data_IF_355096726974
#
_entry.id   IF_355096726974
#
_cell.length_a   1.000
_cell.length_b   1.000
_cell.length_c   1.000
_cell.angle_alpha   90.00
_cell.angle_beta   90.00
_cell.angle_gamma   90.00
#
_symmetry.space_group_name_H-M   'P 1'
#
loop_
_entity.id
_entity.type
_entity.pdbx_description
1 polymer ?
#
# COMPACT_ATOMS: atom_id res chain seq x y z
N UNK A 1 -0.36 -35.75 19.75
CA UNK A 1 0.58 -34.79 20.46
C UNK A 1 1.59 -34.47 19.52
N UNK A 2 1.07 -33.91 18.41
CA UNK A 2 2.02 -32.70 17.25
C UNK A 2 3.16 -31.79 17.91
N UNK A 3 4.72 -32.40 17.90
CA UNK A 3 5.41 -32.01 18.28
C UNK A 3 6.10 -30.38 17.51
N UNK A 4 5.62 -29.15 18.17
CA UNK A 4 5.57 -27.84 17.35
C UNK A 4 7.40 -27.80 16.78
N UNK A 5 7.91 -28.04 16.16
CA UNK A 5 9.54 -27.38 16.05
C UNK A 5 9.81 -26.55 15.97
N UNK A 6 10.22 -25.52 16.92
CA UNK A 6 10.49 -24.52 17.45
C UNK A 6 11.38 -23.53 16.13
N UNK A 7 11.77 -24.24 15.07
CA UNK A 7 12.57 -23.90 13.39
C UNK A 7 11.11 -24.03 12.50
N UNK A 8 10.16 -24.50 12.97
CA UNK A 8 9.41 -24.08 11.62
C UNK A 8 8.10 -22.63 12.52
N UNK A 9 8.70 -22.37 13.74
CA UNK A 9 7.67 -21.46 14.57
C UNK A 9 8.82 -19.92 13.82
N UNK A 10 10.38 -20.16 14.13
CA UNK A 10 11.18 -19.22 13.33
C UNK A 10 10.89 -18.86 11.75
N UNK A 11 10.82 -19.84 11.29
CA UNK A 11 10.61 -20.08 10.19
C UNK A 11 9.52 -19.02 9.53
N UNK A 12 8.23 -19.56 10.26
CA UNK A 12 7.15 -18.63 9.94
C UNK A 12 7.22 -17.33 10.79
N UNK A 13 8.19 -17.18 11.62
CA UNK A 13 8.01 -15.57 12.25
C UNK A 13 8.88 -15.17 11.27
N UNK A 14 10.13 -15.34 10.66
CA UNK A 14 10.65 -14.62 9.45
C UNK A 14 10.14 -14.34 8.14
N UNK A 15 8.84 -15.07 7.76
CA UNK A 15 7.88 -15.55 6.64
C UNK A 15 6.96 -14.46 7.23
N UNK A 16 6.08 -14.68 8.46
CA UNK A 16 4.91 -13.63 9.17
C UNK A 16 4.83 -11.81 8.78
N UNK A 17 6.37 -11.79 8.99
CA UNK A 17 6.37 -10.25 9.36
C UNK A 17 7.48 -9.89 8.54
N UNK A 18 8.04 -10.59 7.14
CA UNK A 18 8.90 -10.04 6.12
C UNK A 18 8.70 -9.35 5.24
N UNK A 19 8.90 -8.27 5.16
CA UNK A 19 8.16 -6.80 4.37
C UNK A 19 8.71 -7.32 3.08
N UNK A 20 7.67 -7.22 2.28
CA UNK A 20 7.95 -7.73 0.52
C UNK A 20 9.15 -6.70 -0.14
N UNK A 21 10.18 -6.32 0.75
CA UNK A 21 11.07 -5.53 -0.18
C UNK A 21 12.42 -5.84 0.08
N UNK A 22 12.69 -7.50 0.26
CA UNK A 22 14.01 -8.22 0.67
C UNK A 22 14.06 -9.53 0.02
N UNK A 23 13.09 -9.67 -1.64
CA UNK A 23 13.61 -11.02 -2.35
C UNK A 23 13.63 -10.67 -3.66
N UNK A 24 14.94 -9.80 -4.12
CA UNK A 24 15.59 -9.33 -5.28
C UNK A 24 16.79 -9.46 -4.67
N UNK A 25 17.56 -10.60 -4.32
CA UNK A 25 18.93 -10.86 -3.88
C UNK A 25 19.53 -11.76 -2.82
N UNK A 26 18.61 -13.24 -3.27
CA UNK A 26 19.59 -14.37 -2.86
C UNK A 26 20.21 -15.15 -4.20
N UNK A 27 21.44 -14.84 -4.13
CA UNK A 27 22.79 -15.48 -5.07
C UNK A 27 22.75 -14.47 -6.09
N UNK A 28 23.97 -13.79 -5.82
CA UNK A 28 25.14 -13.92 -6.67
C UNK A 28 25.99 -13.25 -5.56
N UNK A 29 26.72 -13.69 -4.38
CA UNK A 29 27.90 -13.21 -4.09
C UNK A 29 28.88 -13.64 -4.81
N UNK A 30 29.82 -12.88 -5.72
CA UNK A 30 30.53 -13.70 -6.33
C UNK A 30 31.25 -13.03 -7.79
N UNK A 31 31.74 -11.15 -7.35
CA UNK A 31 32.65 -11.18 -7.88
C UNK A 31 33.63 -9.73 -7.18
N UNK A 32 34.55 -9.49 -6.66
CA UNK A 32 36.28 -8.64 -6.61
C UNK A 32 35.33 -7.47 -7.44
N UNK A 33 35.38 -6.21 -6.38
CA UNK A 33 36.04 -4.82 -7.20
C UNK A 33 36.95 -4.10 -6.42
N UNK A 34 37.67 -3.94 -6.43
CA UNK A 34 39.17 -3.08 -6.83
C UNK A 34 38.47 -1.83 -6.17
N UNK A 35 38.27 -1.26 -4.85
CA UNK A 35 38.36 0.12 -4.87
C UNK A 35 39.45 0.81 -5.09
N UNK A 36 39.53 1.97 -6.47
CA UNK A 36 40.11 3.08 -6.75
C UNK A 36 39.60 4.16 -5.70
N UNK A 37 40.25 4.54 -4.74
CA UNK A 37 40.08 5.65 -4.22
C UNK A 37 40.61 6.82 -5.06
N UNK A 38 39.87 8.10 -5.30
CA UNK A 38 40.22 8.90 -6.28
C UNK A 38 39.28 10.30 -5.43
N UNK A 39 40.27 10.25 -4.25
CA UNK A 39 39.86 12.29 -3.33
C UNK A 39 40.07 12.92 -4.73
N UNK A 40 39.30 14.42 -4.38
CA UNK A 40 39.52 15.73 -4.16
C UNK A 40 39.24 16.26 -2.95
N UNK A 41 40.76 16.62 -2.55
CA UNK A 41 41.03 17.72 -1.48
C UNK A 41 39.99 19.30 -1.33
N UNK A 42 39.35 19.17 -0.90
CA UNK A 42 38.84 20.30 -0.32
C UNK A 42 38.44 21.11 1.38
N UNK A 43 39.59 21.94 1.20
CA UNK A 43 40.30 22.38 1.99
C UNK A 43 38.75 23.73 2.66
N UNK A 44 37.61 23.83 3.58
CA UNK A 44 37.05 24.66 3.76
C UNK A 44 36.64 24.64 5.39
N UNK A 45 37.70 25.41 6.63
CA UNK A 45 37.43 25.54 7.88
C UNK A 45 36.45 26.77 8.17
N UNK A 46 35.34 26.29 8.41
CA UNK A 46 34.21 26.85 8.77
C UNK A 46 33.12 26.41 9.83
N UNK A 47 33.99 26.78 10.82
CA UNK A 47 33.67 26.92 12.36
C UNK A 47 31.96 27.40 12.91
N UNK A 48 31.13 26.28 13.16
CA UNK A 48 30.05 26.57 13.08
C UNK A 48 29.17 26.50 14.28
N UNK A 49 29.63 26.85 15.63
CA UNK A 49 29.16 26.36 16.84
C UNK A 49 27.30 26.14 16.51
N UNK A 50 26.63 25.17 16.32
CA UNK A 50 25.40 25.27 16.55
C UNK A 50 24.94 25.45 17.51
N UNK A 51 24.41 26.62 18.10
CA UNK A 51 23.20 26.41 19.41
C UNK A 51 22.61 25.24 19.78
N UNK A 52 22.36 24.70 21.38
CA UNK A 52 21.29 23.72 21.06
C UNK A 52 20.13 24.52 21.34
N UNK A 53 19.34 24.39 20.24
CA UNK A 53 17.71 24.81 19.95
C UNK A 53 17.01 23.25 20.74
N UNK A 54 16.71 24.32 21.93
CA UNK A 54 15.16 23.66 22.64
C UNK A 54 14.24 23.78 21.83
N UNK A 55 13.51 22.46 21.58
CA UNK A 55 12.77 22.21 21.01
C UNK A 55 10.97 22.16 21.22
N UNK A 56 11.06 23.93 21.11
CA UNK A 56 9.93 24.67 21.85
C UNK A 56 9.21 25.72 20.14
N UNK A 57 9.28 24.91 19.47
CA UNK A 57 8.65 25.22 18.21
C UNK A 57 7.01 24.20 17.32
N UNK A 58 6.09 24.02 18.24
CA UNK A 58 5.38 23.29 18.15
C UNK A 58 4.25 24.27 18.53
N UNK A 59 3.64 24.76 16.84
CA UNK A 59 2.28 25.18 16.65
C UNK A 59 2.52 27.03 16.74
N UNK A 60 3.58 27.61 15.74
CA UNK A 60 2.99 29.16 15.10
C UNK A 60 1.82 28.41 13.70
N UNK A 61 0.66 28.26 14.16
CA UNK A 61 0.03 28.12 12.96
C UNK A 61 -0.20 29.48 12.26
N UNK A 62 0.60 29.70 11.45
CA UNK A 62 0.19 30.23 10.06
C UNK A 62 -1.19 30.94 10.00
N UNK A 63 -1.80 31.49 11.31
CA UNK A 63 -3.33 32.33 11.02
C UNK A 63 -3.08 33.27 10.39
N UNK A 64 -2.73 33.39 8.84
CA UNK A 64 -2.72 34.15 7.80
C UNK A 64 -4.17 35.15 8.34
N UNK A 65 -4.40 36.49 8.53
CA UNK A 65 -5.18 37.12 9.30
C UNK A 65 -6.65 36.80 8.00
N UNK A 66 -7.73 36.88 8.04
CA UNK A 66 -8.90 37.35 7.61
C UNK A 66 -8.52 38.51 6.81
N UNK A 67 -7.79 39.58 7.43
CA UNK A 67 -7.54 40.53 6.44
C UNK A 67 -6.58 40.53 5.12
N UNK A 68 -5.62 39.42 5.62
CA UNK A 68 -4.96 39.52 4.57
C UNK A 68 -5.65 38.78 3.17
N UNK A 69 -6.50 38.11 3.38
CA UNK A 69 -7.61 37.67 2.28
C UNK A 69 -8.39 38.59 1.75
N UNK A 70 -8.57 40.02 2.34
CA UNK A 70 -9.48 40.49 1.51
C UNK A 70 -8.25 41.26 0.60
N UNK A 71 -7.39 41.66 0.33
CA UNK A 71 -6.52 42.06 -0.39
C UNK A 71 -6.10 41.58 -1.74
N UNK A 72 -6.07 40.47 -1.55
CA UNK A 72 -6.60 39.62 -2.39
C UNK A 72 -7.13 39.68 -4.01
N UNK A 73 -7.08 39.07 -5.48
CA UNK A 73 -8.00 38.82 -6.01
C UNK A 73 -8.95 37.99 -6.09
N UNK A 74 -10.68 38.47 -6.44
CA UNK A 74 -11.46 36.86 -6.18
C UNK A 74 -10.88 35.73 -6.68
N UNK A 75 -10.40 35.46 -7.57
CA UNK A 75 -9.34 34.34 -7.87
C UNK A 75 -8.41 33.67 -7.07
N UNK A 76 -7.92 34.18 -6.28
CA UNK A 76 -6.81 33.80 -5.69
C UNK A 76 -7.30 33.88 -4.32
N UNK A 77 -8.37 34.92 -3.93
CA UNK A 77 -9.29 33.98 -2.74
C UNK A 77 -10.09 32.83 -2.76
N UNK A 78 -10.77 32.98 -4.01
CA UNK A 78 -11.15 31.49 -4.00
C UNK A 78 -9.99 30.19 -4.46
N UNK A 79 -8.56 30.28 -5.02
CA UNK A 79 -7.86 29.24 -4.70
C UNK A 79 -7.20 28.64 -3.55
N UNK A 80 -6.89 29.79 -2.27
CA UNK A 80 -6.77 29.96 -1.36
C UNK A 80 -7.32 29.39 -0.14
N UNK A 81 -8.50 29.88 -0.32
CA UNK A 81 -9.98 28.75 0.31
C UNK A 81 -10.19 27.31 -0.05
N UNK A 82 -9.88 27.29 -1.30
CA UNK A 82 -10.20 26.08 -1.75
C UNK A 82 -9.04 24.71 -1.19
N UNK A 83 -7.68 25.51 -0.87
CA UNK A 83 -6.17 24.90 -0.57
C UNK A 83 -6.71 24.87 0.79
N UNK A 84 -7.15 25.64 1.82
CA UNK A 84 -7.17 25.19 3.08
C UNK A 84 -8.35 24.59 3.49
N UNK A 85 -9.54 24.75 2.61
CA UNK A 85 -10.39 23.70 2.84
C UNK A 85 -9.82 22.03 2.62
N UNK A 86 -8.85 22.12 1.88
CA UNK A 86 -8.21 20.74 1.09
C UNK A 86 -7.40 19.97 2.13
N UNK A 87 -6.92 21.31 2.78
CA UNK A 87 -5.38 20.83 3.81
C UNK A 87 -6.61 20.08 5.35
N UNK A 88 -7.55 21.09 5.50
CA UNK A 88 -8.49 20.98 7.04
C UNK A 88 -8.87 19.36 6.66
N UNK A 89 -9.24 18.83 5.72
CA UNK A 89 -9.63 17.83 5.28
C UNK A 89 -9.21 16.94 4.99
N UNK A 90 -7.50 17.00 4.82
CA UNK A 90 -6.27 15.61 5.10
C UNK A 90 -6.47 15.63 6.59
N UNK A 91 -6.27 16.40 6.98
CA UNK A 91 -5.84 16.75 8.69
C UNK A 91 -6.98 16.02 9.52
N UNK A 92 -8.00 16.24 9.35
CA UNK A 92 -9.65 15.56 9.39
C UNK A 92 -9.33 13.94 9.37
N UNK A 93 -8.56 13.32 8.01
CA UNK A 93 -8.59 12.29 7.56
C UNK A 93 -7.53 11.66 8.71
N UNK A 94 -6.53 12.33 8.61
CA UNK A 94 -4.95 11.99 9.67
C UNK A 94 -5.32 11.92 11.56
N UNK A 95 -6.44 12.81 11.62
CA UNK A 95 -6.56 12.64 13.01
C UNK A 95 -7.72 11.45 13.02
N UNK A 96 -7.99 10.99 12.06
CA UNK A 96 -9.16 9.69 12.44
C UNK A 96 -8.66 8.49 11.55
N UNK A 97 -7.57 8.35 10.80
CA UNK A 97 -6.66 7.06 10.63
C UNK A 97 -5.36 7.03 10.29
N UNK A 98 -4.81 8.31 11.09
CA UNK A 98 -3.23 8.55 10.46
C UNK A 98 -2.50 8.18 12.15
N UNK A 99 -3.26 7.88 12.69
CA UNK A 99 -2.58 7.12 14.05
C UNK A 99 -3.02 5.62 14.72
N UNK A 100 -2.82 5.25 15.37
CA UNK A 100 -3.38 3.46 15.89
C UNK A 100 -4.21 3.93 17.07
N UNK A 101 -3.81 5.50 18.01
CA UNK A 101 -5.20 6.30 18.57
C UNK A 101 -6.44 5.98 18.06
N UNK A 102 -6.44 6.97 17.12
CA UNK A 102 -7.76 7.03 16.03
C UNK A 102 -8.57 5.91 15.55
N UNK A 103 -7.67 4.65 14.96
CA UNK A 103 -7.76 3.74 15.06
C UNK A 103 -8.98 2.73 16.24
N UNK A 104 -8.12 2.69 17.22
CA UNK A 104 -8.89 2.28 18.52
C UNK A 104 -9.89 3.29 18.51
N UNK A 105 -9.89 4.43 18.55
CA UNK A 105 -11.00 5.18 18.67
C UNK A 105 -12.28 4.76 17.58
N UNK A 106 -12.18 4.60 16.31
CA UNK A 106 -12.79 4.60 14.97
C UNK A 106 -13.41 2.99 15.02
N UNK A 107 -12.87 1.70 15.08
CA UNK A 107 -12.95 0.35 15.84
C UNK A 107 -13.33 0.37 16.53
N UNK A 108 -13.01 0.89 18.17
CA UNK A 108 -12.89 0.11 19.10
C UNK A 108 -11.80 -0.31 19.80
N UNK A 109 -11.80 -0.47 21.04
CA UNK A 109 -11.00 -1.95 21.84
C UNK A 109 -11.12 -2.88 21.76
N UNK A 110 -11.58 -3.91 21.10
CA UNK A 110 -12.23 -5.06 21.41
C UNK A 110 -10.94 -5.91 22.19
N UNK A 111 -12.20 -6.28 23.03
CA UNK A 111 -11.21 -6.79 24.53
C UNK A 111 -10.81 -8.85 24.12
N UNK A 112 -11.04 -8.66 22.76
CA UNK A 112 -10.43 -10.41 22.26
C UNK A 112 -9.29 -9.85 21.62
N UNK A 113 -8.21 -10.94 21.86
CA UNK A 113 -7.10 -10.94 21.16
C UNK A 113 -7.69 -11.54 19.81
N UNK A 114 -6.89 -11.18 18.47
CA UNK A 114 -7.42 -12.09 17.11
C UNK A 114 -6.36 -13.00 16.80
N UNK A 115 -6.87 -14.06 16.24
CA UNK A 115 -5.71 -14.93 15.52
C UNK A 115 -5.21 -15.01 14.36
N UNK A 116 -3.80 -15.09 14.48
CA UNK A 116 -3.07 -14.38 13.33
C UNK A 116 -4.19 -14.06 11.59
N UNK A 117 -4.49 -14.73 11.48
CA UNK A 117 -5.91 -15.39 10.17
C UNK A 117 -6.16 -13.64 9.87
N UNK A 118 -7.28 -13.88 11.35
CA UNK A 118 -8.22 -12.45 11.70
C UNK A 118 -7.65 -11.20 11.55
N UNK A 119 -6.05 -11.43 12.30
CA UNK A 119 -5.20 -10.24 12.42
C UNK A 119 -4.84 -9.87 10.98
N UNK A 120 -4.24 -10.62 9.99
CA UNK A 120 -4.28 -10.63 8.72
C UNK A 120 -5.31 -9.79 7.93
N UNK A 121 -6.55 -10.82 7.98
CA UNK A 121 -8.00 -10.00 7.49
C UNK A 121 -7.96 -8.64 7.52
N UNK A 122 -7.89 -8.20 9.20
CA UNK A 122 -8.34 -6.89 9.67
C UNK A 122 -7.34 -5.51 9.46
N UNK A 123 -6.14 -6.55 8.91
CA UNK A 123 -4.97 -5.65 7.79
C UNK A 123 -5.74 -5.00 6.88
N UNK A 124 -5.68 -6.20 5.96
CA UNK A 124 -6.54 -5.95 4.71
C UNK A 124 -7.67 -4.95 5.09
N UNK A 125 -8.49 -4.89 5.54
CA UNK A 125 -9.72 -4.26 6.06
C UNK A 125 -9.25 -2.82 5.81
N UNK A 126 -8.03 -2.26 6.97
CA UNK A 126 -7.64 -1.24 7.21
C UNK A 126 -7.18 -0.73 6.07
N UNK A 127 -6.32 -0.69 5.10
CA UNK A 127 -5.36 -0.89 3.88
C UNK A 127 -6.26 0.32 3.16
N UNK A 128 -5.97 1.67 3.00
CA UNK A 128 -6.13 2.70 2.50
C UNK A 128 -6.60 2.36 0.70
N UNK A 129 -6.80 1.82 0.66
CA UNK A 129 -7.08 1.29 -0.88
C UNK A 129 -7.72 2.32 -1.93
N UNK A 130 -8.85 2.50 -1.08
CA UNK A 130 -9.77 3.66 -1.81
C UNK A 130 -8.96 4.97 -1.92
N UNK A 131 -7.69 5.36 -1.42
CA UNK A 131 -6.97 6.49 -2.04
C UNK A 131 -6.10 6.24 -3.11
N UNK A 132 -5.88 5.06 -3.71
CA UNK A 132 -5.00 4.63 -4.65
C UNK A 132 -5.92 4.53 -5.82
N UNK A 133 -7.24 4.33 -5.64
CA UNK A 133 -8.58 4.95 -6.39
C UNK A 133 -9.20 6.13 -7.06
N UNK A 134 -8.35 6.81 -5.42
CA UNK A 134 -9.09 8.70 -6.03
C UNK A 134 -7.59 8.92 -7.02
N UNK A 135 -6.54 9.04 -6.52
CA UNK A 135 -5.58 9.14 -8.01
C UNK A 135 -5.36 8.49 -9.01
N UNK A 136 -5.94 7.30 -9.04
CA UNK A 136 -6.37 6.66 -10.58
C UNK A 136 -7.45 7.21 -11.06
N UNK A 137 -8.12 8.06 -10.23
CA UNK A 137 -9.69 8.90 -11.02
C UNK A 137 -8.90 9.98 -11.53
N UNK A 138 -7.68 10.37 -10.98
CA UNK A 138 -7.27 12.14 -10.81
C UNK A 138 -8.14 13.01 -10.00
N UNK A 139 -8.69 12.72 -9.25
CA UNK A 139 -9.18 13.66 -8.48
C UNK A 139 -8.65 14.35 -7.57
N UNK A 140 -7.49 13.84 -6.99
CA UNK A 140 -6.47 14.05 -5.40
C UNK A 140 -5.13 13.80 -6.35
N UNK A 141 -4.17 14.84 -6.35
CA UNK A 141 -2.85 14.57 -6.66
C UNK A 141 -1.93 13.44 -5.81
N UNK A 142 -1.05 12.79 -6.46
CA UNK A 142 -0.66 11.92 -5.65
C UNK A 142 0.42 12.41 -4.52
N UNK A 143 1.03 13.32 -4.97
CA UNK A 143 2.08 14.09 -3.50
C UNK A 143 1.33 14.41 -2.48
N UNK A 144 -0.04 14.21 -2.55
CA UNK A 144 -0.64 14.59 -1.39
C UNK A 144 -1.06 13.48 -1.07
N UNK A 145 -1.80 12.62 -1.34
CA UNK A 145 -2.01 11.25 -1.29
C UNK A 145 -0.93 10.36 -0.14
N UNK A 146 0.23 10.34 -1.13
CA UNK A 146 1.50 8.87 -0.70
C UNK A 146 1.71 9.47 1.14
N UNK A 147 1.69 10.81 1.30
CA UNK A 147 1.67 10.50 3.20
C UNK A 147 1.19 10.08 3.53
N UNK A 148 -0.49 10.49 3.04
CA UNK A 148 -1.85 10.17 4.00
C UNK A 148 -2.07 8.69 4.20
N UNK A 149 -1.34 7.47 2.81
CA UNK A 149 -1.79 6.45 2.49
C UNK A 149 -0.44 5.87 3.67
N UNK A 150 0.77 6.24 3.36
CA UNK A 150 2.01 5.70 4.00
C UNK A 150 1.93 5.73 5.74
N UNK A 151 0.83 7.01 6.07
CA UNK A 151 0.98 7.33 7.48
C UNK A 151 -0.24 6.32 7.91
N UNK A 152 -1.38 6.32 7.06
CA UNK A 152 -2.76 5.28 7.71
C UNK A 152 -2.16 3.87 7.41
N UNK A 153 -1.29 3.47 6.78
CA UNK A 153 -0.76 2.14 6.67
C UNK A 153 -0.05 1.27 8.40
N UNK A 154 1.19 2.76 8.42
CA UNK A 154 1.77 1.77 9.54
C UNK A 154 0.65 2.52 10.45
N UNK A 155 -0.58 3.13 10.98
CA UNK A 155 -1.74 3.27 12.04
C UNK A 155 -2.19 1.98 11.87
N UNK A 156 -2.39 1.26 10.47
CA UNK A 156 -2.86 0.17 10.31
C UNK A 156 -2.27 -1.48 10.88
N UNK A 157 -1.13 -1.38 10.83
CA UNK A 157 -0.18 -1.76 11.22
C UNK A 157 0.31 -2.24 12.53
N UNK A 158 0.20 -0.99 13.25
CA UNK A 158 0.05 -0.91 14.49
C UNK A 158 -0.85 -1.38 15.18
N UNK A 159 -2.11 -0.80 14.61
CA UNK A 159 -3.32 -0.79 15.40
C UNK A 159 -3.36 -3.06 15.45
N UNK A 160 -3.51 -3.39 14.16
CA UNK A 160 -3.38 -5.07 13.73
C UNK A 160 -2.29 -5.63 14.92
N UNK A 161 -1.62 -5.13 14.81
CA UNK A 161 -0.56 -6.11 15.76
C UNK A 161 -0.75 -5.54 17.17
N UNK A 162 -1.34 -4.81 17.71
CA UNK A 162 -1.79 -4.17 18.70
C UNK A 162 -3.03 -5.22 19.52
N UNK A 163 -3.69 -5.78 18.39
CA UNK A 163 -4.87 -6.50 18.38
C UNK A 163 -4.60 -8.48 18.30
N UNK A 164 -3.58 -8.13 17.42
CA UNK A 164 -3.18 -9.94 17.71
C UNK A 164 -2.73 -10.57 19.40
N UNK A 165 -2.87 -11.90 19.21
CA UNK A 165 -2.44 -12.40 20.28
C UNK A 165 -1.14 -12.42 21.46
N UNK A 166 -0.66 -12.65 22.24
CA UNK A 166 0.34 -12.05 23.15
C UNK A 166 1.53 -12.86 22.52
N UNK A 167 1.74 -14.42 22.02
CA UNK A 167 2.87 -14.98 21.02
C UNK A 167 2.86 -14.17 19.83
N UNK A 168 1.48 -14.16 18.99
CA UNK A 168 2.02 -13.18 18.16
C UNK A 168 2.89 -11.77 18.43
N UNK A 169 2.56 -11.14 19.48
CA UNK A 169 3.39 -9.99 20.00
C UNK A 169 5.25 -10.10 20.35
N UNK A 170 4.93 -10.99 20.60
CA UNK A 170 6.50 -11.45 21.31
C UNK A 170 7.66 -11.66 20.08
N UNK A 171 6.73 -12.69 19.12
CA UNK A 171 7.15 -13.18 17.99
C UNK A 171 7.96 -12.07 16.73
N UNK A 172 6.53 -10.67 16.48
CA UNK A 172 6.70 -9.76 15.75
C UNK A 172 8.13 -8.95 16.84
N UNK A 173 8.09 -8.81 17.59
CA UNK A 173 9.33 -8.18 18.25
C UNK A 173 10.22 -8.72 18.14
N UNK A 174 10.55 -9.72 18.15
CA UNK A 174 11.93 -10.24 17.73
C UNK A 174 12.41 -10.93 16.63
N UNK A 175 11.28 -10.85 15.49
CA UNK A 175 11.80 -10.72 14.08
C UNK A 175 12.06 -8.89 13.69
N UNK A 176 11.42 -7.80 14.20
CA UNK A 176 11.43 -6.68 13.92
C UNK A 176 13.20 -6.22 14.37
N UNK A 177 13.21 -6.97 15.74
CA UNK A 177 15.13 -6.67 16.27
C UNK A 177 15.93 -7.15 15.53
N UNK A 178 15.55 -8.74 14.51
CA UNK A 178 16.47 -9.69 13.88
C UNK A 178 16.85 -8.71 12.31
N UNK A 179 15.77 -8.17 12.09
CA UNK A 179 15.87 -6.98 10.89
C UNK A 179 16.90 -6.06 10.84
N UNK A 180 16.15 -5.38 12.52
CA UNK A 180 17.69 -4.25 12.34
C UNK A 180 18.58 -4.33 12.62
N UNK A 181 19.03 -5.71 12.73
CA UNK A 181 20.75 -6.39 13.04
C UNK A 181 20.93 -6.78 11.57
N UNK A 182 19.91 -7.35 10.93
CA UNK A 182 20.62 -7.63 9.48
C UNK A 182 20.77 -6.11 8.56
N UNK A 183 20.08 -5.36 8.98
CA UNK A 183 19.85 -4.30 8.23
C UNK A 183 21.29 -3.22 8.52
N UNK A 184 21.86 -3.52 9.40
CA UNK A 184 23.24 -2.91 9.63
C UNK A 184 22.63 -1.48 11.08
N UNK A 185 21.54 -1.24 11.00
CA UNK A 185 21.29 -0.43 11.92
C UNK A 185 21.31 -0.37 13.48
N UNK A 186 22.29 -1.24 14.12
CA UNK A 186 22.66 -1.90 15.12
C UNK A 186 20.91 -2.66 15.99
N UNK A 187 21.30 -2.89 17.29
CA UNK A 187 20.55 -3.67 18.13
C UNK A 187 19.53 -1.70 18.42
N UNK A 188 18.47 -1.90 17.94
CA UNK A 188 17.45 -0.68 18.66
C UNK A 188 16.90 -1.23 19.81
N UNK A 189 17.63 -1.45 20.92
CA UNK A 189 17.26 -1.03 22.15
C UNK A 189 17.29 0.37 22.53
N UNK A 190 16.20 0.65 22.50
CA UNK A 190 15.34 1.94 22.80
C UNK A 190 13.85 1.90 23.09
N UNK A 191 13.75 2.67 23.57
CA UNK A 191 12.09 3.00 24.23
C UNK A 191 11.71 3.74 23.17
N UNK A 192 12.27 4.41 22.51
CA UNK A 192 11.50 5.28 21.11
C UNK A 192 12.50 4.87 20.15
N UNK A 193 12.90 3.63 19.99
CA UNK A 193 13.29 3.36 18.96
C UNK A 193 12.15 3.01 17.39
N UNK A 194 11.52 4.18 17.44
CA UNK A 194 10.11 3.51 15.86
C UNK A 194 10.76 2.99 15.13
N UNK A 195 10.70 1.58 14.46
CA UNK A 195 11.09 0.63 14.22
C UNK A 195 10.64 1.28 12.54
N UNK A 196 10.01 1.75 12.31
CA UNK A 196 9.09 2.34 10.94
C UNK A 196 9.77 3.33 10.52
N UNK A 197 10.76 2.98 9.44
CA UNK A 197 11.62 3.88 8.33
C UNK A 197 10.88 5.37 8.24
N UNK A 198 11.75 6.41 8.08
CA UNK A 198 10.96 8.09 8.38
C UNK A 198 10.57 8.16 6.80
N UNK A 199 9.47 9.07 6.43
CA UNK A 199 8.86 9.11 5.58
C UNK A 199 9.99 9.53 4.77
N UNK A 200 10.85 10.31 4.97
CA UNK A 200 12.20 10.85 3.95
C UNK A 200 12.87 9.37 3.59
N UNK A 201 13.44 8.73 4.61
CA UNK A 201 13.81 7.29 4.30
C UNK A 201 13.23 6.58 3.28
N UNK A 202 11.46 6.17 3.22
CA UNK A 202 10.90 5.85 2.40
C UNK A 202 10.64 6.15 1.05
N UNK A 203 10.86 8.27 0.85
CA UNK A 203 10.97 8.69 -0.29
C UNK A 203 12.27 8.39 -1.04
N UNK A 204 13.44 8.49 -0.43
CA UNK A 204 14.64 8.24 -1.19
C UNK A 204 14.95 6.72 -1.53
N UNK A 205 14.22 5.86 -0.39
CA UNK A 205 14.16 4.25 -1.37
C UNK A 205 13.53 4.30 -2.19
N UNK A 206 12.32 4.51 -2.83
CA UNK A 206 11.63 4.51 -3.65
C UNK A 206 11.88 5.63 -5.03
N UNK A 207 12.75 6.70 -4.76
CA UNK A 207 13.51 7.50 -5.49
C UNK A 207 14.44 6.80 -5.99
N UNK A 208 15.48 6.11 -5.37
CA UNK A 208 16.57 5.02 -5.94
C UNK A 208 16.14 4.21 -6.88
N UNK A 209 14.60 3.15 -6.53
CA UNK A 209 14.42 2.06 -7.12
C UNK A 209 13.85 2.68 -8.31
N UNK A 210 12.67 4.19 -9.06
CA UNK A 210 12.88 4.15 -10.06
C UNK A 210 13.68 4.53 -10.73
N UNK A 211 14.77 5.10 -9.96
CA UNK A 211 15.81 6.00 -10.88
C UNK A 211 16.45 4.74 -11.69
N UNK A 212 16.51 3.64 -10.99
CA UNK A 212 17.34 2.56 -11.32
C UNK A 212 16.50 2.09 -12.78
N UNK A 213 15.03 1.83 -12.26
CA UNK A 213 14.26 1.08 -13.23
C UNK A 213 14.05 1.72 -14.41
N UNK A 214 14.38 3.14 -14.21
CA UNK A 214 14.20 4.12 -15.55
C UNK A 214 15.67 5.02 -15.84
N UNK A 215 16.66 4.23 -15.48
CA UNK A 215 17.88 4.52 -15.76
C UNK A 215 17.96 5.11 -17.11
N UNK A 216 17.74 4.25 -18.28
CA UNK A 216 17.83 4.64 -20.02
C UNK A 216 16.80 5.72 -19.47
N UNK A 217 15.75 6.48 -19.10
CA UNK A 217 14.67 7.50 -19.53
C UNK A 217 15.49 8.39 -19.00
N UNK A 218 16.41 8.50 -17.68
CA UNK A 218 17.06 9.52 -16.82
C UNK A 218 18.09 10.23 -17.83
N UNK A 219 18.94 8.81 -18.22
CA UNK A 219 20.50 9.67 -18.84
C UNK A 219 20.02 10.07 -20.28
N UNK A 220 18.73 9.48 -21.10
CA UNK A 220 17.86 10.14 -22.17
C UNK A 220 17.35 11.61 -21.99
N UNK A 221 17.15 12.17 -20.77
CA UNK A 221 16.96 13.20 -20.40
C UNK A 221 15.38 13.95 -20.87
N UNK A 222 15.01 12.34 -20.77
CA UNK A 222 13.61 11.84 -21.31
C UNK A 222 12.15 12.20 -19.95
N UNK A 223 12.69 12.34 -18.94
CA UNK A 223 11.87 11.89 -17.69
C UNK A 223 12.66 13.48 -17.09
N UNK A 224 11.18 14.39 -16.47
CA UNK A 224 11.66 15.45 -15.50
C UNK A 224 11.64 15.12 -14.36
N UNK A 225 12.16 16.05 -13.50
CA UNK A 225 11.92 15.88 -11.92
C UNK A 225 10.55 15.65 -11.45
N UNK A 226 9.60 16.60 -11.61
CA UNK A 226 8.03 16.51 -11.81
C UNK A 226 7.61 14.83 -11.88
N UNK A 227 7.89 14.35 -13.23
CA UNK A 227 7.43 13.05 -13.80
C UNK A 227 8.03 12.06 -12.54
N UNK A 228 9.50 11.96 -12.44
CA UNK A 228 9.75 11.09 -11.64
C UNK A 228 9.32 11.17 -10.21
N UNK A 229 9.34 12.28 -9.54
CA UNK A 229 8.54 12.18 -8.13
C UNK A 229 7.05 12.06 -8.01
N UNK A 230 6.49 12.05 -9.17
CA UNK A 230 5.09 11.61 -9.55
C UNK A 230 4.74 10.18 -9.80
N UNK A 231 5.99 9.56 -10.13
CA UNK A 231 6.15 7.89 -10.31
C UNK A 231 6.43 7.49 -8.99
N UNK A 232 7.44 8.30 -8.02
CA UNK A 232 7.43 8.01 -6.45
C UNK A 232 6.25 7.59 -5.66
N UNK A 233 5.91 9.09 -5.64
CA UNK A 233 4.39 9.17 -5.04
C UNK A 233 3.55 7.89 -5.86
N UNK A 234 3.47 7.85 -6.60
CA UNK A 234 2.25 6.48 -7.52
C UNK A 234 2.90 5.48 -6.75
N UNK A 235 4.30 5.51 -6.81
CA UNK A 235 4.97 3.94 -5.92
C UNK A 235 4.31 3.25 -4.33
N UNK A 236 4.54 4.72 -3.76
CA UNK A 236 4.70 5.14 -2.21
C UNK A 236 2.67 4.42 -2.11
N UNK A 237 1.84 4.86 -2.66
CA UNK A 237 0.47 4.75 -2.49
C UNK A 237 0.47 3.40 -3.04
N UNK A 238 0.83 2.69 -4.02
CA UNK A 238 0.66 1.52 -4.35
C UNK A 238 1.30 0.59 -3.68
N UNK A 239 2.01 0.36 -3.05
CA UNK A 239 2.79 0.26 -1.95
C UNK A 239 2.54 0.11 -0.97
N UNK A 240 1.85 1.18 -0.42
CA UNK A 240 1.03 1.26 0.77
C UNK A 240 -0.27 0.95 1.10
N UNK A 241 -0.98 0.17 0.02
CA UNK A 241 -2.08 -0.64 -0.35
C UNK A 241 -2.02 -1.65 -0.54
N UNK A 242 -0.97 -2.34 -0.72
CA UNK A 242 -0.59 -3.55 -1.19
C UNK A 242 -0.14 -4.67 -0.29
N UNK A 243 -0.40 -5.60 -0.07
CA UNK A 243 0.15 -6.65 1.08
C UNK A 243 1.33 -7.71 0.10
N UNK A 244 1.63 -8.62 0.95
CA UNK A 244 2.48 -9.48 0.22
C UNK A 244 1.66 -10.87 -0.06
N UNK A 245 1.37 -10.92 -1.36
CA UNK A 245 0.88 -12.29 -1.68
C UNK A 245 1.12 -13.68 -1.01
N UNK A 246 2.36 -13.92 -0.48
CA UNK A 246 2.96 -14.95 -0.31
C UNK A 246 2.44 -15.35 1.66
N UNK A 247 2.20 -13.89 1.89
CA UNK A 247 1.52 -13.82 3.57
C UNK A 247 -0.05 -14.50 2.87
N UNK A 248 -0.45 -13.76 2.21
CA UNK A 248 -1.96 -13.68 2.06
C UNK A 248 -2.27 -15.20 1.63
N UNK A 249 -1.57 -15.96 0.76
CA UNK A 249 -1.83 -17.16 0.46
C UNK A 249 -1.88 -18.62 2.02
N UNK A 250 -1.26 -17.72 2.93
CA UNK A 250 -1.02 -18.44 4.10
C UNK A 250 -1.87 -18.68 4.89
N UNK A 251 -2.75 -17.32 5.20
CA UNK A 251 -3.23 -16.50 6.32
C UNK A 251 -4.95 -16.66 5.88
N UNK A 252 -5.27 -15.93 4.42
CA UNK A 252 -6.81 -16.15 3.90
C UNK A 252 -6.40 -17.22 2.86
N UNK A 253 -7.45 -18.19 3.19
CA UNK A 253 -7.89 -19.37 2.27
C UNK A 253 -9.05 -18.60 1.35
N UNK A 254 -9.32 -18.95 -0.07
CA UNK A 254 -10.34 -18.46 -0.53
C UNK A 254 -11.75 -18.77 0.05
N UNK A 255 -11.85 -20.14 0.78
CA UNK A 255 -13.15 -20.56 1.29
C UNK A 255 -13.46 -20.56 2.38
N UNK A 256 -12.37 -19.40 3.28
CA UNK A 256 -13.54 -18.96 4.61
C UNK A 256 -14.69 -17.84 4.02
N UNK A 257 -15.27 -18.20 5.16
CA UNK A 257 -16.30 -17.16 5.51
C UNK A 257 -15.87 -15.72 5.96
N UNK A 258 -16.04 -14.62 4.94
CA UNK A 258 -15.43 -12.91 5.19
C UNK A 258 -16.10 -12.69 6.37
N UNK A 259 -15.75 -12.32 7.30
CA UNK A 259 -15.78 -11.86 8.87
C UNK A 259 -17.08 -10.44 8.82
N UNK A 260 -17.79 -10.15 8.80
CA UNK A 260 -19.31 -9.23 8.51
C UNK A 260 -18.50 -8.01 8.96
N UNK A 261 -17.93 -7.96 9.86
CA UNK A 261 -17.21 -6.72 10.54
C UNK A 261 -16.14 -6.47 9.66
N UNK A 262 -14.81 -7.08 9.35
CA UNK A 262 -14.48 -6.82 8.38
C UNK A 262 -14.78 -5.70 7.46
N UNK A 263 -15.63 -6.50 7.37
CA UNK A 263 -16.82 -5.82 5.51
C UNK A 263 -17.19 -4.99 6.08
N UNK A 264 -17.63 -4.38 7.33
CA UNK A 264 -17.91 -3.12 7.63
C UNK A 264 -16.84 -2.44 7.98
N UNK A 265 -15.95 -2.47 8.65
CA UNK A 265 -14.84 -1.87 8.96
C UNK A 265 -14.10 -1.07 7.29
N UNK A 266 -13.98 -1.73 6.48
CA UNK A 266 -13.80 -1.65 4.87
C UNK A 266 -14.80 -0.49 3.93
N UNK A 267 -15.93 -0.89 4.13
CA UNK A 267 -16.91 0.13 3.95
C UNK A 267 -17.02 1.21 4.13
N UNK A 268 -16.83 1.51 5.74
CA UNK A 268 -16.96 2.33 6.73
C UNK A 268 -15.54 3.30 5.83
N UNK A 269 -14.69 3.13 6.34
CA UNK A 269 -13.20 3.26 6.07
C UNK A 269 -13.26 4.00 4.89
N UNK A 270 -14.07 3.55 3.42
CA UNK A 270 -14.40 3.83 2.17
C UNK A 270 -15.04 5.24 2.08
N UNK A 271 -16.21 4.90 2.78
CA UNK A 271 -16.93 5.76 3.31
C UNK A 271 -16.84 7.10 3.35
N UNK A 272 -15.55 6.95 4.46
CA UNK A 272 -15.32 8.20 4.97
C UNK A 272 -13.77 8.67 4.49
N UNK A 273 -13.34 8.11 3.47
CA UNK A 273 -12.65 8.65 2.54
C UNK A 273 -13.17 9.39 1.34
N UNK A 274 -14.35 9.09 1.06
CA UNK A 274 -15.46 9.70 0.28
C UNK A 274 -15.77 11.32 1.03
N UNK A 275 -16.44 10.46 1.88
CA UNK A 275 -16.48 12.05 2.63
C UNK A 275 -16.40 12.69 3.11
N UNK A 276 -14.76 12.71 3.73
CA UNK A 276 -13.71 13.55 4.69
C UNK A 276 -12.48 14.16 3.44
N UNK A 277 -12.18 13.42 2.36
CA UNK A 277 -11.41 14.25 1.82
C UNK A 277 -11.61 14.82 0.50
N UNK A 278 -13.51 14.47 -0.55
CA UNK A 278 -13.80 14.95 -1.63
C UNK A 278 -14.63 15.71 -1.22
N UNK A 279 -15.22 16.54 -1.85
CA UNK A 279 -16.19 17.64 -1.54
C UNK A 279 -17.57 16.84 -2.37
N UNK A 280 -18.57 17.57 -1.87
CA UNK A 280 -20.11 17.19 -2.61
C UNK A 280 -19.58 16.67 -3.66
N UNK A 281 -19.20 18.07 -4.74
CA UNK A 281 -19.02 17.74 -6.34
C UNK A 281 -17.75 16.91 -6.55
N UNK A 282 -17.27 16.19 -6.08
CA UNK A 282 -15.97 15.26 -6.45
C UNK A 282 -16.18 14.40 -6.06
N UNK A 283 -16.81 13.70 -5.57
CA UNK A 283 -17.49 12.66 -4.65
C UNK A 283 -18.49 12.32 -5.74
N UNK A 284 -19.71 13.65 -6.38
CA UNK A 284 -20.83 13.16 -7.24
C UNK A 284 -19.94 12.37 -8.24
N UNK A 285 -18.84 13.49 -8.69
CA UNK A 285 -18.09 13.11 -10.34
C UNK A 285 -16.97 11.34 -9.84
N UNK A 286 -16.90 11.44 -8.67
CA UNK A 286 -16.08 9.66 -8.42
C UNK A 286 -17.23 8.72 -8.55
N UNK A 287 -18.35 9.12 -8.47
CA UNK A 287 -19.54 7.92 -8.26
C UNK A 287 -20.10 8.16 -9.67
N UNK A 288 -19.97 9.33 -10.73
CA UNK A 288 -20.28 9.01 -12.15
C UNK A 288 -19.29 7.90 -12.86
N UNK A 289 -17.97 8.24 -12.64
CA UNK A 289 -17.10 7.56 -12.90
C UNK A 289 -16.85 6.51 -12.66
N UNK A 290 -16.95 5.65 -11.37
CA UNK A 290 -16.88 4.21 -11.17
C UNK A 290 -18.38 3.98 -11.70
N UNK A 291 -19.28 4.60 -11.96
CA UNK A 291 -20.41 3.54 -12.50
C UNK A 291 -20.08 3.70 -13.82
N UNK A 292 -19.83 4.55 -14.63
CA UNK A 292 -18.98 4.13 -16.36
C UNK A 292 -18.07 3.01 -16.63
N UNK A 293 -17.28 3.15 -15.67
CA UNK A 293 -16.25 2.36 -15.35
C UNK A 293 -16.79 0.57 -15.44
N UNK A 294 -18.02 -0.02 -14.47
CA UNK A 294 -18.60 -0.80 -13.82
C UNK A 294 -19.58 -1.15 -14.82
N UNK A 295 -20.32 -0.33 -15.73
CA UNK A 295 -20.88 -0.57 -17.19
C UNK A 295 -20.35 -0.60 -18.03
N UNK A 296 -19.42 -0.67 -18.31
CA UNK A 296 -18.14 -0.99 -19.11
C UNK A 296 -17.77 -2.55 -19.08
N UNK A 297 -17.30 -2.52 -17.76
CA UNK A 297 -16.75 -3.78 -17.38
C UNK A 297 -17.83 -5.14 -17.40
N UNK A 298 -19.10 -4.66 -17.33
CA UNK A 298 -20.60 -5.95 -17.23
C UNK A 298 -20.67 -5.66 -18.17
N UNK A 299 -20.44 -4.92 -19.24
CA UNK A 299 -20.62 -5.25 -21.21
C UNK A 299 -19.60 -6.30 -21.28
N UNK A 300 -18.43 -5.80 -20.85
CA UNK A 300 -17.17 -7.15 -21.26
C UNK A 300 -17.31 -8.26 -20.29
N UNK A 301 -17.17 -8.31 -19.72
CA UNK A 301 -17.72 -9.84 -18.69
C UNK A 301 -19.03 -10.69 -19.66
N UNK A 302 -20.16 -9.96 -20.18
CA UNK A 302 -21.05 -9.99 -21.00
C UNK A 302 -20.65 -10.97 -22.55
N UNK A 303 -20.01 -9.72 -22.73
CA UNK A 303 -19.30 -10.10 -24.51
C UNK A 303 -18.41 -11.35 -24.20
N UNK A 304 -17.59 -11.85 -22.78
CA UNK A 304 -16.48 -12.48 -22.71
C UNK A 304 -17.35 -14.01 -22.43
N UNK A 305 -18.52 -13.85 -21.90
CA UNK A 305 -19.59 -15.16 -21.68
C UNK A 305 -20.24 -15.90 -22.60
N UNK A 306 -20.51 -14.63 -23.69
CA UNK A 306 -21.26 -14.67 -24.93
C UNK A 306 -19.95 -15.98 -25.53
N UNK A 307 -18.91 -15.86 -25.69
CA UNK A 307 -17.60 -16.05 -26.56
C UNK A 307 -17.50 -17.46 -26.60
N UNK A 308 -17.36 -17.82 -24.96
CA UNK A 308 -17.35 -18.97 -23.97
C UNK A 308 -18.22 -20.13 -24.27
N UNK A 309 -19.57 -19.50 -24.18
CA UNK A 309 -20.33 -20.11 -24.73
C UNK A 309 -20.63 -20.38 -25.89
N UNK A 310 -20.58 -20.00 -27.14
CA UNK A 310 -20.26 -20.01 -28.39
C UNK A 310 -19.07 -21.03 -28.41
N UNK A 311 -17.95 -20.98 -28.08
CA UNK A 311 -16.63 -21.98 -28.02
C UNK A 311 -17.03 -23.17 -27.53
N UNK A 312 -18.08 -23.13 -26.51
CA UNK A 312 -18.43 -24.64 -25.67
C UNK A 312 -19.17 -25.14 -26.81
N UNK A 313 -20.45 -24.68 -27.67
CA UNK A 313 -21.58 -25.00 -28.18
C UNK A 313 -20.60 -25.77 -29.99
N UNK A 314 -19.66 -24.60 -29.65
CA UNK A 314 -18.45 -25.26 -31.41
C UNK A 314 -17.85 -26.30 -30.71
N UNK A 315 -17.21 -26.63 -29.69
CA UNK A 315 -16.70 -27.85 -28.69
C UNK A 315 -17.45 -29.04 -29.05
N UNK A 316 -19.07 -29.11 -28.56
CA UNK A 316 -19.95 -30.36 -28.08
C UNK A 316 -20.48 -30.52 -29.88
N UNK A 317 -20.40 -29.76 -30.41
CA UNK A 317 -20.83 -29.95 -32.31
C UNK A 317 -19.62 -30.64 -32.86
N UNK A 318 -18.31 -30.28 -32.62
CA UNK A 318 -17.29 -31.26 -32.76
C UNK A 318 -17.33 -32.54 -32.21
N UNK A 319 -17.25 -32.67 -30.68
CA UNK A 319 -17.31 -33.89 -30.15
C UNK A 319 -18.70 -34.94 -31.16
N UNK A 320 -19.40 -34.28 -31.07
CA UNK A 320 -20.69 -35.09 -31.67
C UNK A 320 -20.34 -35.54 -32.98
N UNK A 321 -19.53 -34.63 -34.23
CA UNK A 321 -19.16 -35.44 -35.15
C UNK A 321 -18.26 -36.29 -34.93
N UNK A 322 -17.38 -36.40 -34.38
CA UNK A 322 -16.00 -37.29 -33.98
C UNK A 322 -16.32 -38.62 -33.45
N UNK A 323 -17.78 -38.47 -32.36
CA UNK A 323 -18.39 -39.55 -32.25
C UNK A 323 -19.31 -40.14 -32.87
N UNK A 324 -20.07 -39.54 -34.12
CA UNK A 324 -20.54 -40.01 -35.58
C UNK A 324 -19.63 -41.08 -36.42
N UNK A 325 -18.39 -40.24 -36.31
CA UNK A 325 -17.23 -40.26 -36.80
C UNK A 325 -16.86 -41.72 -36.35
N UNK A 326 -16.84 -42.12 -35.53
CA UNK A 326 -16.09 -43.61 -34.54
C UNK A 326 -17.08 -44.75 -34.64
N UNK A 327 -18.61 -44.36 -34.41
CA UNK A 327 -19.51 -45.24 -34.77
C UNK A 327 -19.76 -45.66 -36.12
N UNK A 328 -19.12 -44.92 -37.39
CA UNK A 328 -19.05 -45.03 -38.27
C UNK A 328 -18.40 -46.11 -38.69
N UNK A 329 -16.95 -45.61 -38.33
CA UNK A 329 -16.21 -47.15 -38.32
C UNK A 329 -16.12 -48.32 -37.56
N UNK A 330 -16.66 -48.44 -36.55
CA UNK A 330 -17.05 -49.68 -35.98
C UNK A 330 -18.20 -49.91 -36.33
N UNK A 331 -18.57 -49.71 -37.39
CA UNK A 331 -19.96 -50.65 -37.56
C UNK A 331 -19.56 -51.20 -39.13
N UNK A 332 -18.72 -50.57 -40.36
CA UNK A 332 -17.56 -51.10 -40.84
C UNK A 332 -17.38 -52.08 -40.54
N UNK A 333 -16.47 -52.02 -39.65
CA UNK A 333 -15.75 -53.27 -38.89
C UNK A 333 -16.81 -54.58 -38.73
N UNK A 334 -17.68 -54.44 -37.82
CA UNK A 334 -18.57 -55.39 -37.68
C UNK A 334 -19.20 -56.37 -38.57
N UNK A 335 -19.41 -55.51 -39.88
CA UNK A 335 -20.06 -55.81 -40.75
C UNK A 335 -19.20 -56.89 -42.31
N UNK A 336 -18.09 -56.98 -41.69
CA UNK A 336 -17.19 -57.38 -43.24
C UNK A 336 -16.70 -58.81 -42.10
#
# INVERSE_FOLDING_TARGET
MTTFSPLRLVFIACILFGDEHGSAGFADYGRNRQTQTLSPNVSSSGDTSFPDEDSKSVGRRDGMHDEDLKSLGRRERRRLLKRREHERRKDAWLSRYGTREALVRSFGDARRDLTPKQTRALYHALLPRSLLALSELGVLDPSDLAPLAYQARIAAKEYARSRCNLQGKVMTALVDQYRSLRSGKGLLIGPNANPSMTWEDVLGKYETEIMEQERAAVENGKLSEDDLMMKVFMRIIEKSCSTNQAFDGLFLNEDDDVDEDLVAISTQLEEDIQSILLSPKDAEQVMKRREKVEKQQAKEQKKLAKRRLKDKKRRDKLKRKFEKERIKCLKEESGG
#
